data_IF_133511179440
#
_entry.id   IF_133511179440
#
_cell.length_a   1.000
_cell.length_b   1.000
_cell.length_c   1.000
_cell.angle_alpha   90.00
_cell.angle_beta   90.00
_cell.angle_gamma   90.00
#
_symmetry.space_group_name_H-M   'P 1'
#
loop_
_entity.id
_entity.type
_entity.pdbx_description
1 polymer ?
#
# COMPACT_ATOMS: atom_id res chain seq x y z
N UNK A 1 6.98 -14.22 -4.88
CA UNK A 1 7.15 -12.58 -5.04
C UNK A 1 6.41 -12.04 -3.68
N UNK A 2 7.50 -10.62 -3.84
CA UNK A 2 6.71 -10.28 -2.28
C UNK A 2 5.73 -9.62 -2.01
N UNK A 3 5.03 -10.09 -1.21
CA UNK A 3 4.18 -9.31 -0.67
C UNK A 3 3.20 -7.98 0.22
N UNK A 4 2.93 -6.77 -0.49
CA UNK A 4 2.81 -5.84 0.72
C UNK A 4 1.06 -5.46 0.58
N UNK A 5 0.80 -5.21 1.83
CA UNK A 5 -0.84 -4.74 1.82
C UNK A 5 -0.41 -3.08 2.62
N UNK A 6 -1.37 -2.26 1.43
CA UNK A 6 -1.38 -0.66 1.54
C UNK A 6 -2.46 -0.52 2.99
N UNK A 7 -2.49 -0.25 4.20
CA UNK A 7 -3.89 0.48 4.46
C UNK A 7 -3.77 1.66 4.95
N UNK A 8 -5.15 2.22 5.09
CA UNK A 8 -5.13 3.32 4.92
C UNK A 8 -6.83 3.96 4.31
N UNK A 9 -7.04 5.38 4.84
CA UNK A 9 -8.25 5.45 4.50
C UNK A 9 -8.48 5.37 2.91
N UNK A 10 -8.73 4.85 2.30
CA UNK A 10 -9.18 4.43 1.04
C UNK A 10 -10.05 4.03 0.46
N UNK A 11 -10.60 4.33 -0.96
CA UNK A 11 -11.53 4.30 -1.12
C UNK A 11 -12.79 5.01 -0.91
N UNK A 12 -12.67 6.39 -0.34
CA UNK A 12 -13.78 6.88 0.46
C UNK A 12 -13.43 8.10 -0.18
N UNK A 13 -13.33 7.99 -1.68
CA UNK A 13 -13.92 8.98 -2.86
C UNK A 13 -12.55 10.48 -2.58
N UNK A 14 -12.02 10.24 -1.24
CA UNK A 14 -11.26 11.22 -0.96
C UNK A 14 -10.39 11.65 -1.99
N UNK A 15 -9.81 12.50 -2.84
CA UNK A 15 -8.60 12.96 -3.95
C UNK A 15 -7.22 12.84 -3.60
N UNK A 16 -7.39 13.59 -1.62
CA UNK A 16 -6.12 13.52 -1.65
C UNK A 16 -5.01 12.22 -1.57
N UNK A 17 -6.24 11.52 -0.37
CA UNK A 17 -6.16 10.21 -0.33
C UNK A 17 -5.64 8.89 -1.26
N UNK A 18 -6.20 9.44 -2.27
CA UNK A 18 -6.45 8.22 -3.61
C UNK A 18 -4.83 8.84 -4.45
N UNK A 19 -4.69 10.16 -4.21
CA UNK A 19 -3.28 10.53 -4.77
C UNK A 19 -2.15 10.05 -4.26
N UNK A 20 -2.34 9.81 -2.96
CA UNK A 20 -1.01 9.35 -1.90
C UNK A 20 -1.27 7.95 -2.18
N UNK A 21 -2.34 7.21 -2.48
CA UNK A 21 -2.09 5.84 -2.95
C UNK A 21 -1.20 5.48 -4.58
N UNK A 22 -2.15 6.65 -4.99
CA UNK A 22 -1.16 6.36 -5.95
C UNK A 22 0.30 6.12 -6.22
N UNK A 23 0.77 7.77 -5.73
CA UNK A 23 2.11 7.54 -5.43
C UNK A 23 3.00 6.40 -4.60
N UNK A 24 1.95 6.01 -3.79
CA UNK A 24 2.75 4.75 -2.95
C UNK A 24 2.69 3.40 -4.26
N UNK A 25 2.03 3.00 -4.72
CA UNK A 25 1.59 2.49 -5.66
C UNK A 25 2.74 2.39 -7.29
N UNK A 26 2.97 3.75 -7.49
CA UNK A 26 3.61 4.24 -8.75
C UNK A 26 4.98 3.56 -8.02
N UNK A 27 5.72 4.56 -6.59
CA UNK A 27 6.73 3.93 -6.38
C UNK A 27 7.38 2.37 -6.25
N UNK A 28 6.64 1.86 -5.79
CA UNK A 28 6.34 0.16 -5.22
C UNK A 28 6.82 -0.11 -6.74
N UNK A 29 5.61 0.05 -7.29
CA UNK A 29 6.15 -0.63 -9.11
C UNK A 29 7.11 -0.60 -9.62
N UNK A 30 8.37 0.89 -9.27
CA UNK A 30 9.07 1.22 -9.87
C UNK A 30 10.59 0.91 -9.33
N UNK A 31 9.84 0.49 -8.08
CA UNK A 31 11.24 -0.88 -7.50
C UNK A 31 11.40 -2.20 -7.70
N UNK A 32 10.20 -2.52 -8.14
CA UNK A 32 10.23 -3.86 -8.37
C UNK A 32 8.51 -4.18 -8.86
N UNK A 33 8.21 -4.81 -10.51
CA UNK A 33 7.50 -5.14 -10.81
C UNK A 33 6.09 -6.11 -10.80
N UNK A 34 7.39 -6.81 -9.86
CA UNK A 34 6.66 -8.31 -9.67
C UNK A 34 5.85 -7.97 -8.08
N UNK A 35 5.87 -7.23 -7.66
CA UNK A 35 5.15 -6.84 -6.48
C UNK A 35 3.89 -7.26 -6.22
N UNK A 36 3.74 -7.85 -5.20
CA UNK A 36 1.99 -7.97 -5.09
C UNK A 36 1.43 -7.15 -4.19
N UNK A 37 0.95 -5.98 -4.51
CA UNK A 37 0.15 -5.08 -4.01
C UNK A 37 -1.26 -5.29 -3.84
N UNK A 38 -1.82 -5.30 -2.39
CA UNK A 38 -2.77 -5.40 -1.73
C UNK A 38 -2.99 -4.23 -0.87
N UNK A 39 -4.15 -3.64 -1.41
CA UNK A 39 -4.75 -2.75 -0.53
C UNK A 39 -6.25 -2.28 0.43
N UNK A 40 -6.22 -2.33 1.23
CA UNK A 40 -7.20 -2.29 2.59
C UNK A 40 -8.26 -0.85 1.86
N UNK A 41 -9.18 -1.06 1.15
CA UNK A 41 -10.16 -0.03 0.95
C UNK A 41 -11.33 -0.31 1.58
N UNK A 42 -12.22 1.03 1.00
CA UNK A 42 -13.90 0.93 1.57
C UNK A 42 -14.91 0.55 0.21
N UNK A 43 -13.74 1.29 -0.77
CA UNK A 43 -14.88 0.50 -2.24
C UNK A 43 -13.40 -0.09 -3.17
N UNK A 44 -13.26 -1.88 -2.91
CA UNK A 44 -12.15 -2.63 -3.57
C UNK A 44 -12.78 -2.41 -4.84
N UNK A 45 -13.60 -2.53 -5.46
CA UNK A 45 -13.61 -2.96 -7.09
C UNK A 45 -13.31 -1.29 -7.22
N UNK A 46 -13.89 -0.53 -7.03
CA UNK A 46 -13.05 0.63 -7.59
C UNK A 46 -11.32 0.76 -7.88
N UNK A 47 -10.87 0.32 -6.04
CA UNK A 47 -9.94 0.13 -5.92
C UNK A 47 -8.88 -0.53 -7.09
N UNK A 48 -9.40 -1.58 -7.50
CA UNK A 48 -8.92 -2.55 -8.43
C UNK A 48 -8.85 -2.09 -9.74
N UNK A 49 -10.25 -1.14 -10.62
CA UNK A 49 -10.33 -0.74 -11.40
C UNK A 49 -9.51 0.36 -11.40
N UNK A 50 -9.52 1.13 -10.61
CA UNK A 50 -8.41 2.55 -10.79
C UNK A 50 -6.89 2.12 -10.60
N UNK A 51 -6.27 1.22 -10.00
CA UNK A 51 -4.50 1.15 -9.70
C UNK A 51 -4.47 -0.02 -10.57
N UNK A 52 -5.05 -1.46 -10.71
CA UNK A 52 -5.10 -2.73 -11.44
C UNK A 52 -4.59 -3.63 -10.15
N UNK A 53 -4.75 -3.49 -8.88
CA UNK A 53 -3.98 -3.80 -7.73
C UNK A 53 -4.91 -4.79 -7.00
N UNK A 54 -4.47 -5.86 -6.00
CA UNK A 54 -5.80 -6.26 -5.19
C UNK A 54 -6.06 -5.42 -4.68
N UNK A 55 -7.45 -6.02 -3.82
CA UNK A 55 -7.96 -5.02 -2.90
C UNK A 55 -8.69 -5.73 -2.00
N UNK A 56 -8.79 -5.80 -0.31
CA UNK A 56 -9.55 -6.64 0.10
C UNK A 56 -10.94 -5.19 0.85
N UNK A 57 -11.99 -5.67 1.37
CA UNK A 57 -12.54 -4.79 1.79
C UNK A 57 -12.54 -4.29 3.78
N UNK A 58 -11.63 -3.12 4.40
CA UNK A 58 -11.39 -2.83 5.10
C UNK A 58 -12.07 -3.00 6.48
N UNK A 59 -13.47 -3.52 6.43
CA UNK A 59 -13.87 -3.63 7.26
C UNK A 59 -14.21 -5.05 7.40
N UNK A 60 -13.84 -5.84 6.61
CA UNK A 60 -13.94 -7.64 6.69
C UNK A 60 -12.28 -8.20 7.46
N UNK A 61 -12.65 -7.51 8.38
CA UNK A 61 -10.99 -7.75 9.38
C UNK A 61 -10.89 -9.53 9.30
N UNK A 62 -11.86 -10.20 9.37
CA UNK A 62 -11.35 -11.53 9.04
C UNK A 62 -10.41 -11.91 8.17
N UNK A 63 -10.85 -11.32 6.58
CA UNK A 63 -10.10 -11.67 5.39
C UNK A 63 -9.08 -11.20 5.57
N UNK A 64 -8.61 -9.75 6.36
CA UNK A 64 -7.62 -8.79 6.51
C UNK A 64 -6.49 -9.55 7.10
N UNK A 65 -6.82 -10.33 8.20
CA UNK A 65 -6.12 -10.74 9.13
C UNK A 65 -5.29 -12.64 8.18
N UNK A 66 -5.35 -13.30 7.61
CA UNK A 66 -4.55 -14.07 6.61
C UNK A 66 -3.87 -13.50 5.84
N UNK A 67 -4.20 -11.94 5.05
CA UNK A 67 -3.56 -11.44 4.53
C UNK A 67 -2.13 -10.65 4.63
N UNK A 68 -2.60 -9.97 6.17
CA UNK A 68 -1.42 -9.34 6.74
C UNK A 68 -0.37 -10.44 6.93
N UNK A 69 -0.64 -11.50 7.97
CA UNK A 69 -0.18 -12.61 8.13
C UNK A 69 0.67 -13.10 7.10
N UNK A 70 0.25 -13.18 5.98
CA UNK A 70 1.43 -13.53 4.49
C UNK A 70 2.16 -12.28 3.91
N UNK A 71 1.91 -11.47 4.51
CA UNK A 71 2.53 -10.23 4.24
C UNK A 71 4.02 -9.88 4.28
N UNK A 72 4.56 -9.63 3.40
CA UNK A 72 6.39 -8.86 3.79
C UNK A 72 6.07 -7.57 4.18
N UNK A 73 5.48 -7.04 3.88
CA UNK A 73 5.31 -5.86 4.32
C UNK A 73 4.07 -4.98 4.44
N UNK A 74 3.96 -4.44 5.32
CA UNK A 74 2.68 -3.35 5.40
C UNK A 74 3.09 -1.90 5.25
N UNK A 75 2.15 -1.19 4.54
CA UNK A 75 2.04 0.16 4.97
C UNK A 75 0.78 0.88 5.40
N UNK A 76 0.96 1.70 6.37
CA UNK A 76 -0.47 2.51 6.77
C UNK A 76 -0.03 4.18 6.77
N UNK A 77 -1.32 4.45 5.64
CA UNK A 77 -1.16 5.88 4.80
C UNK A 77 -2.26 6.73 5.60
N UNK A 78 -2.85 6.72 6.69
CA UNK A 78 -4.15 7.56 7.34
C UNK A 78 -3.27 7.91 9.03
N UNK A 79 -3.17 8.82 9.09
CA UNK A 79 -3.75 9.53 10.38
C UNK A 79 -2.02 9.52 10.77
N UNK A 80 -1.29 11.10 10.72
CA UNK A 80 -0.04 11.44 11.22
C UNK A 80 1.55 10.37 11.20
N UNK A 81 1.04 9.38 10.35
CA UNK A 81 2.85 8.42 10.65
C UNK A 81 2.45 7.49 9.25
N UNK A 82 3.20 7.46 8.55
CA UNK A 82 4.58 6.40 7.87
C UNK A 82 4.96 5.83 8.84
N UNK A 83 3.80 4.80 9.59
CA UNK A 83 4.57 3.82 10.77
C UNK A 83 4.95 2.68 9.87
N UNK A 84 5.92 2.28 9.55
CA UNK A 84 6.06 1.07 9.61
C UNK A 84 6.05 -0.13 10.67
N UNK A 85 5.41 -0.94 10.04
CA UNK A 85 4.81 -2.16 11.09
C UNK A 85 4.65 -3.18 11.22
N UNK A 86 5.68 -3.76 10.96
CA UNK A 86 5.78 -5.66 11.28
C UNK A 86 5.88 -6.67 10.12
N UNK A 87 6.89 -6.83 9.58
CA UNK A 87 7.68 -7.89 8.95
C UNK A 87 9.45 -7.48 9.14
N UNK A 88 10.22 -8.81 9.97
CA UNK A 88 11.42 -8.55 10.23
C UNK A 88 12.49 -8.27 9.16
N UNK A 89 13.42 -7.32 9.15
CA UNK A 89 13.71 -6.77 8.12
C UNK A 89 13.11 -6.04 6.56
N UNK A 90 13.52 -4.91 6.37
CA UNK A 90 14.46 -4.19 5.92
C UNK A 90 14.10 -2.84 5.98
N UNK A 91 15.36 -1.81 6.38
CA UNK A 91 14.99 -0.74 6.42
C UNK A 91 15.43 0.17 4.93
N UNK A 92 14.08 0.30 4.39
CA UNK A 92 13.99 1.88 3.31
C UNK A 92 14.04 3.01 4.04
N UNK A 93 15.13 3.75 4.13
CA UNK A 93 15.29 5.24 4.00
C UNK A 93 15.07 5.74 3.06
N UNK A 94 13.87 6.35 2.29
CA UNK A 94 13.59 7.37 0.77
C UNK A 94 14.80 8.60 0.91
N UNK A 95 16.33 8.40 0.75
CA UNK A 95 17.22 9.54 0.45
C UNK A 95 16.58 9.35 -1.57
N UNK A 96 15.78 10.29 -2.18
CA UNK A 96 16.32 10.80 -3.28
C UNK A 96 16.87 12.32 -3.43
N UNK A 97 18.57 11.76 -3.38
CA UNK A 97 19.46 12.89 -4.04
C UNK A 97 19.28 12.35 -5.45
N UNK A 98 19.08 13.61 -6.02
CA UNK A 98 19.27 13.43 -7.44
C UNK A 98 20.40 14.39 -7.74
N UNK A 99 21.17 14.84 -8.11
CA UNK A 99 22.30 15.59 -8.89
C UNK A 99 21.77 15.71 -10.31
N UNK A 100 22.24 16.17 -11.26
CA UNK A 100 22.87 16.79 -12.28
C UNK A 100 22.32 15.81 -13.24
N UNK A 101 21.74 16.62 -14.38
CA UNK A 101 22.51 16.91 -15.64
C UNK A 101 21.45 18.29 -16.31
#
# INVERSE_FOLDING_TARGET
MKKVILSGYYGFNNAGDEAVLYSIIAALRGLDENLEITVLSNNPEHTIKAYQVKAINRWKVKEIYPAIKEADLVISGGGSLLQDVTSKKWYFILFGHNRNS
#
